data_IF_938676839563
#
_entry.id   IF_938676839563
#
_cell.length_a   1.000
_cell.length_b   1.000
_cell.length_c   1.000
_cell.angle_alpha   90.00
_cell.angle_beta   90.00
_cell.angle_gamma   90.00
#
_symmetry.space_group_name_H-M   'P 1'
#
loop_
_entity.id
_entity.type
_entity.pdbx_description
1 polymer ?
#
# COMPACT_ATOMS: atom_id res chain seq x y z
N UNK A 1 58.96 -26.74 -3.31
CA UNK A 1 58.59 -27.75 -3.12
C UNK A 1 59.70 -29.14 -2.49
N UNK A 2 60.09 -29.20 -3.93
CA UNK A 2 61.55 -30.25 -3.62
C UNK A 2 62.21 -30.44 -2.35
N UNK A 3 62.89 -29.08 -2.31
CA UNK A 3 63.54 -28.73 -0.93
C UNK A 3 63.70 -29.38 0.51
N UNK A 4 62.23 -28.71 0.82
CA UNK A 4 61.13 -28.99 1.91
C UNK A 4 60.97 -30.66 1.69
N UNK A 5 60.86 -31.28 0.75
CA UNK A 5 60.39 -32.48 0.72
C UNK A 5 62.08 -33.60 1.50
N UNK A 6 62.82 -33.17 0.55
CA UNK A 6 64.24 -33.64 0.69
C UNK A 6 64.99 -33.59 2.46
N UNK A 7 64.51 -32.18 2.49
CA UNK A 7 64.94 -31.74 3.84
C UNK A 7 64.48 -32.74 5.43
N UNK A 8 62.39 -33.21 4.87
CA UNK A 8 61.85 -34.12 5.64
C UNK A 8 61.99 -35.43 5.41
N UNK A 9 62.94 -35.66 4.56
CA UNK A 9 63.00 -37.21 4.50
C UNK A 9 64.55 -37.24 4.86
N UNK A 10 65.46 -36.21 5.08
CA UNK A 10 66.67 -36.19 6.09
C UNK A 10 66.75 -36.44 7.43
N UNK A 11 65.44 -35.72 7.63
CA UNK A 11 65.29 -35.26 9.63
C UNK A 11 64.49 -37.33 9.62
N UNK A 12 63.97 -37.73 8.96
CA UNK A 12 63.48 -38.63 9.01
C UNK A 12 64.04 -39.91 9.36
N UNK A 13 65.24 -39.57 7.77
CA UNK A 13 66.24 -40.99 8.18
C UNK A 13 67.58 -40.44 9.40
N UNK A 14 67.61 -39.48 9.94
CA UNK A 14 68.72 -39.32 10.87
C UNK A 14 67.57 -39.72 12.20
N UNK A 15 65.96 -39.47 12.31
CA UNK A 15 65.15 -39.83 13.87
C UNK A 15 65.30 -41.43 13.72
N UNK A 16 65.08 -42.25 12.64
CA UNK A 16 65.28 -43.86 12.56
C UNK A 16 66.47 -43.94 12.75
N UNK A 17 67.50 -43.49 11.98
CA UNK A 17 68.67 -43.99 12.07
C UNK A 17 69.69 -43.69 13.29
N UNK A 18 69.46 -42.59 13.88
CA UNK A 18 70.12 -42.11 14.98
C UNK A 18 70.25 -43.55 16.23
N UNK A 19 68.61 -44.64 16.40
CA UNK A 19 69.13 -45.16 17.23
C UNK A 19 70.43 -46.19 16.91
N UNK A 20 69.76 -47.11 15.42
CA UNK A 20 71.26 -48.07 15.49
C UNK A 20 72.35 -47.62 15.18
N UNK A 21 73.13 -46.02 15.19
CA UNK A 21 74.08 -45.52 15.16
C UNK A 21 74.40 -44.99 16.37
N UNK A 22 73.32 -45.25 17.58
CA UNK A 22 74.23 -45.46 19.10
C UNK A 22 74.42 -46.48 19.29
N UNK A 23 73.50 -47.42 19.31
CA UNK A 23 73.99 -48.80 19.54
C UNK A 23 75.12 -49.32 18.74
N UNK A 24 75.33 -49.42 17.66
CA UNK A 24 77.00 -49.05 16.64
C UNK A 24 78.14 -48.60 17.25
N UNK A 25 77.57 -47.15 18.11
CA UNK A 25 79.31 -46.20 19.02
C UNK A 25 78.85 -47.08 20.18
N UNK A 26 77.88 -47.63 20.73
CA UNK A 26 78.02 -48.09 22.13
C UNK A 26 78.70 -49.22 21.99
N UNK A 27 78.83 -50.22 20.99
CA UNK A 27 79.01 -51.94 20.93
C UNK A 27 81.04 -51.39 20.46
N UNK A 28 81.64 -50.38 20.09
CA UNK A 28 82.35 -50.17 19.78
C UNK A 28 83.52 -49.48 21.10
N UNK A 29 82.99 -49.36 22.35
CA UNK A 29 83.20 -49.10 23.35
C UNK A 29 83.67 -47.67 23.47
N UNK A 30 83.55 -46.87 22.82
CA UNK A 30 83.79 -45.40 22.82
C UNK A 30 83.36 -44.74 23.45
N UNK A 31 82.03 -44.94 23.95
CA UNK A 31 80.96 -44.37 25.01
C UNK A 31 81.26 -45.15 26.55
N UNK A 32 82.55 -45.04 27.61
CA UNK A 32 82.50 -45.64 28.27
C UNK A 32 81.69 -45.33 29.80
N UNK A 33 80.52 -44.16 29.36
CA UNK A 33 80.03 -43.37 29.99
C UNK A 33 78.40 -44.57 30.71
N UNK A 34 78.69 -45.86 30.17
CA UNK A 34 77.24 -46.53 29.66
C UNK A 34 76.71 -47.17 31.35
N UNK A 35 76.37 -46.49 32.37
CA UNK A 35 75.83 -47.26 33.95
C UNK A 35 74.56 -47.89 32.95
N UNK A 36 74.80 -49.37 33.19
CA UNK A 36 73.39 -50.07 32.79
C UNK A 36 73.65 -50.79 31.44
N UNK A 37 72.42 -51.74 30.84
CA UNK A 37 72.44 -52.91 29.83
C UNK A 37 71.89 -51.72 28.36
N UNK A 38 72.46 -52.31 27.51
CA UNK A 38 72.63 -51.90 26.22
C UNK A 38 70.65 -51.50 25.98
N UNK A 39 70.33 -52.59 26.16
CA UNK A 39 69.07 -52.78 25.74
C UNK A 39 68.57 -51.39 27.07
N UNK A 40 68.85 -51.12 27.94
CA UNK A 40 67.82 -49.83 28.90
C UNK A 40 68.07 -48.76 28.31
N UNK A 41 69.47 -48.43 27.54
CA UNK A 41 69.44 -46.86 26.85
C UNK A 41 68.79 -46.87 25.65
N UNK A 42 68.38 -48.32 24.82
CA UNK A 42 68.02 -48.18 23.48
C UNK A 42 66.18 -48.03 24.20
N UNK A 43 65.64 -48.68 24.90
CA UNK A 43 64.50 -48.46 25.56
C UNK A 43 63.99 -46.80 25.71
N UNK A 44 65.06 -46.53 26.51
CA UNK A 44 65.07 -44.96 26.91
C UNK A 44 65.26 -43.77 25.21
N UNK A 45 65.81 -44.36 24.65
CA UNK A 45 65.80 -43.03 23.77
C UNK A 45 64.82 -43.51 22.88
N UNK A 46 64.05 -45.01 22.46
CA UNK A 46 63.09 -45.27 21.62
C UNK A 46 62.04 -45.10 22.89
N UNK A 47 61.41 -44.36 23.46
CA UNK A 47 60.41 -43.75 24.09
C UNK A 47 60.23 -42.97 24.18
N UNK A 48 61.85 -41.54 23.97
CA UNK A 48 62.04 -40.24 23.85
C UNK A 48 61.34 -39.78 21.98
N UNK A 49 61.96 -40.70 21.52
CA UNK A 49 61.73 -40.53 19.90
C UNK A 49 60.28 -40.99 19.91
N UNK A 50 59.48 -41.71 20.28
CA UNK A 50 58.12 -42.14 19.88
C UNK A 50 57.31 -41.30 20.20
N UNK A 51 57.78 -40.81 21.37
CA UNK A 51 56.90 -39.58 22.24
C UNK A 51 57.07 -38.55 21.06
N UNK A 52 58.18 -37.62 20.80
CA UNK A 52 58.52 -36.68 19.91
C UNK A 52 57.45 -36.91 18.40
N UNK A 53 57.34 -38.16 17.87
CA UNK A 53 56.60 -38.73 16.73
C UNK A 53 55.36 -38.47 17.27
N UNK A 54 55.11 -39.26 18.33
CA UNK A 54 53.45 -39.39 18.63
C UNK A 54 52.70 -37.17 18.77
N UNK A 55 53.46 -37.03 19.66
CA UNK A 55 52.63 -35.52 19.77
C UNK A 55 52.69 -34.76 18.81
N UNK A 56 54.18 -34.56 17.90
CA UNK A 56 53.92 -34.20 16.53
C UNK A 56 53.09 -34.68 15.66
N UNK A 57 52.44 -35.73 15.63
CA UNK A 57 51.19 -36.03 14.53
C UNK A 57 49.79 -35.81 15.04
N UNK A 58 49.91 -35.79 17.03
CA UNK A 58 48.92 -35.02 17.31
C UNK A 58 48.68 -33.89 17.06
N UNK A 59 49.89 -33.20 17.50
CA UNK A 59 49.57 -31.64 16.90
C UNK A 59 49.32 -31.48 15.62
N UNK A 60 49.77 -32.14 14.75
CA UNK A 60 49.27 -31.72 13.22
C UNK A 60 47.82 -32.21 12.70
N UNK A 61 47.67 -33.17 13.51
CA UNK A 61 46.23 -34.03 13.09
C UNK A 61 45.02 -32.52 14.14
N UNK A 62 45.44 -32.55 15.49
CA UNK A 62 44.85 -31.37 15.75
C UNK A 62 44.42 -29.92 15.24
N UNK A 63 45.66 -29.58 14.54
CA UNK A 63 45.81 -28.13 14.38
C UNK A 63 44.98 -28.58 12.71
N UNK A 64 45.01 -29.50 11.96
CA UNK A 64 44.15 -29.39 11.04
C UNK A 64 42.41 -29.57 11.18
N UNK A 65 42.22 -30.46 11.93
CA UNK A 65 40.83 -30.37 12.70
C UNK A 65 40.35 -29.00 12.97
N UNK A 66 40.91 -28.57 13.79
CA UNK A 66 40.88 -27.57 14.46
C UNK A 66 40.36 -26.58 13.24
N UNK A 67 41.15 -26.18 12.01
CA UNK A 67 41.05 -25.59 10.95
C UNK A 67 39.61 -25.92 10.37
N UNK A 68 39.40 -27.04 9.75
CA UNK A 68 38.52 -27.42 8.74
C UNK A 68 37.52 -27.11 9.78
N UNK A 69 37.24 -27.49 11.29
CA UNK A 69 35.84 -27.42 11.90
C UNK A 69 35.68 -25.69 12.22
N UNK A 70 36.70 -25.05 12.06
CA UNK A 70 36.75 -23.39 11.82
C UNK A 70 35.84 -23.44 10.36
N UNK A 71 36.61 -23.40 9.53
CA UNK A 71 35.99 -23.16 8.14
C UNK A 71 34.69 -23.77 7.92
N UNK A 72 34.55 -24.79 8.49
CA UNK A 72 32.70 -24.87 8.60
C UNK A 72 31.43 -24.12 9.43
N UNK A 73 32.28 -24.08 10.62
CA UNK A 73 31.76 -23.04 11.18
C UNK A 73 31.42 -21.18 10.73
N UNK A 74 32.33 -20.65 10.13
CA UNK A 74 32.21 -19.70 9.23
C UNK A 74 31.26 -20.04 7.96
N UNK A 75 31.42 -20.80 7.62
CA UNK A 75 30.55 -21.13 6.09
C UNK A 75 29.16 -21.49 6.65
N UNK A 76 28.63 -21.66 7.55
CA UNK A 76 27.42 -22.54 8.41
C UNK A 76 26.88 -20.62 8.89
N UNK A 77 28.18 -20.38 9.15
CA UNK A 77 27.11 -18.71 10.17
C UNK A 77 26.89 -18.10 9.26
N UNK A 78 27.28 -17.83 7.93
CA UNK A 78 27.40 -17.32 6.60
C UNK A 78 26.07 -17.43 6.16
N UNK A 79 25.74 -18.61 5.81
CA UNK A 79 24.39 -19.21 5.41
C UNK A 79 23.48 -18.49 6.48
N UNK A 80 23.38 -18.98 7.38
CA UNK A 80 22.59 -18.20 8.66
C UNK A 80 21.96 -17.10 8.27
N UNK A 81 23.16 -16.34 8.47
CA UNK A 81 23.10 -14.66 8.00
C UNK A 81 22.50 -14.11 6.66
N UNK A 82 22.50 -15.41 5.96
CA UNK A 82 22.38 -15.25 4.58
C UNK A 82 20.65 -15.89 4.36
N UNK A 83 20.20 -16.60 5.59
CA UNK A 83 18.80 -17.23 5.37
C UNK A 83 18.26 -15.42 6.29
N UNK A 84 19.32 -15.19 7.51
CA UNK A 84 18.10 -14.29 8.25
C UNK A 84 17.74 -13.36 7.45
N UNK A 85 18.85 -12.44 6.48
CA UNK A 85 18.67 -11.53 5.81
C UNK A 85 17.21 -11.53 4.71
N UNK A 86 17.56 -12.76 4.18
CA UNK A 86 16.48 -13.13 2.96
C UNK A 86 14.95 -13.01 3.94
N UNK A 87 14.99 -13.91 5.08
CA UNK A 87 13.67 -13.39 5.74
C UNK A 87 13.07 -12.17 6.15
N UNK A 88 13.71 -11.17 6.72
CA UNK A 88 13.89 -9.91 7.18
C UNK A 88 13.41 -9.59 5.91
N UNK A 89 14.13 -9.22 4.71
CA UNK A 89 13.42 -9.03 3.30
C UNK A 89 12.30 -9.10 2.71
N UNK A 90 11.96 -10.56 2.73
CA UNK A 90 10.76 -10.74 2.61
C UNK A 90 9.29 -10.14 3.71
N UNK A 91 9.96 -10.61 5.14
CA UNK A 91 9.12 -9.14 6.19
C UNK A 91 8.76 -8.28 5.71
N UNK A 92 9.86 -7.58 5.18
CA UNK A 92 9.57 -6.01 4.85
C UNK A 92 8.87 -6.02 3.75
N UNK A 93 8.99 -6.82 2.91
CA UNK A 93 8.35 -6.71 1.59
C UNK A 93 7.05 -6.81 2.10
N UNK A 94 6.48 -7.79 2.89
CA UNK A 94 5.55 -8.00 3.07
C UNK A 94 4.58 -6.41 3.95
N UNK A 95 4.94 -6.67 4.74
CA UNK A 95 4.84 -5.44 5.49
C UNK A 95 4.48 -3.67 5.12
N UNK A 96 5.76 -3.98 4.08
CA UNK A 96 5.38 -2.57 3.13
C UNK A 96 4.37 -2.96 2.04
N UNK A 97 3.95 -3.72 1.54
CA UNK A 97 2.39 -4.20 0.83
C UNK A 97 1.27 -3.98 1.70
N UNK A 98 1.32 -4.45 3.04
CA UNK A 98 0.20 -4.87 3.92
C UNK A 98 0.09 -3.23 4.16
N UNK A 99 0.67 -2.41 4.13
CA UNK A 99 0.49 -0.32 4.26
C UNK A 99 0.48 -0.04 3.34
N UNK A 100 0.83 -0.72 2.25
CA UNK A 100 0.37 0.01 0.99
C UNK A 100 -1.18 -0.14 0.34
N UNK A 101 -1.69 -1.07 1.35
CA UNK A 101 -2.99 -1.97 0.46
C UNK A 101 -3.99 -1.00 1.73
N UNK A 102 -3.19 -1.04 3.21
CA UNK A 102 -4.35 -0.32 4.02
C UNK A 102 -4.29 1.22 3.62
N UNK A 103 -3.48 1.83 3.59
CA UNK A 103 -3.12 3.30 2.56
C UNK A 103 -3.72 3.68 1.19
N UNK A 104 -4.09 2.35 0.42
CA UNK A 104 -4.95 2.66 -0.79
C UNK A 104 -6.76 2.48 -0.50
N UNK A 105 -7.07 1.50 0.85
CA UNK A 105 -8.30 1.36 1.38
C UNK A 105 -8.92 2.82 2.18
N UNK A 106 -8.02 3.28 2.85
CA UNK A 106 -8.28 4.68 3.74
C UNK A 106 -8.04 5.85 2.51
N UNK A 107 -7.78 5.75 1.79
CA UNK A 107 -7.50 6.94 0.80
C UNK A 107 -8.98 6.82 -0.07
N UNK A 108 -9.55 5.08 -0.63
CA UNK A 108 -10.67 4.97 -1.16
C UNK A 108 -11.75 5.38 -0.30
N UNK A 109 -11.75 5.18 1.59
CA UNK A 109 -12.66 5.53 1.79
C UNK A 109 -13.03 6.80 2.24
N UNK A 110 -11.96 8.00 2.22
CA UNK A 110 -12.34 9.08 2.23
C UNK A 110 -12.83 9.82 0.93
N UNK A 111 -12.38 9.41 -0.33
CA UNK A 111 -13.34 9.32 -1.79
C UNK A 111 -14.73 9.21 -1.41
N UNK A 112 -14.92 8.26 -1.27
CA UNK A 112 -16.60 8.08 -0.80
C UNK A 112 -17.03 8.47 -0.36
N UNK A 113 -16.41 9.03 1.32
CA UNK A 113 -16.87 10.34 2.04
C UNK A 113 -16.93 11.45 1.33
N UNK A 114 -16.02 11.87 0.73
CA UNK A 114 -16.10 13.38 -0.21
C UNK A 114 -17.37 13.30 -1.30
N UNK A 115 -17.37 11.90 -1.88
CA UNK A 115 -18.27 11.83 -2.84
C UNK A 115 -19.76 11.99 -1.94
N UNK A 116 -20.33 11.23 -0.67
CA UNK A 116 -21.43 11.66 -0.43
C UNK A 116 -22.11 13.00 0.30
N UNK A 117 -20.29 14.11 0.94
CA UNK A 117 -20.90 14.90 1.04
C UNK A 117 -21.70 16.25 -0.20
N UNK A 118 -20.70 15.53 -1.50
CA UNK A 118 -21.19 16.74 -2.37
C UNK A 118 -22.70 16.01 -3.23
N UNK A 119 -23.11 15.07 -2.74
CA UNK A 119 -24.25 14.43 -3.21
C UNK A 119 -25.12 14.86 -2.26
N UNK A 120 -25.10 15.41 -0.98
CA UNK A 120 -25.91 15.82 -0.15
C UNK A 120 -26.02 17.44 -0.40
N UNK A 121 -24.90 18.19 -0.75
CA UNK A 121 -25.24 19.54 -1.33
C UNK A 121 -25.75 19.66 -2.33
N UNK A 122 -25.57 18.72 -3.40
CA UNK A 122 -26.05 18.55 -4.20
C UNK A 122 -27.68 18.48 -4.30
N UNK A 123 -28.68 17.66 -3.28
CA UNK A 123 -29.70 17.55 -2.75
C UNK A 123 -30.10 19.03 -1.88
N UNK A 124 -29.14 19.40 -1.51
CA UNK A 124 -29.89 21.01 -0.84
C UNK A 124 -29.58 21.72 -1.89
N UNK A 125 -29.21 22.17 -2.97
CA UNK A 125 -29.34 23.36 -3.87
C UNK A 125 -30.55 22.98 -4.60
N UNK A 126 -30.44 21.43 -5.11
CA UNK A 126 -31.61 20.93 -5.67
C UNK A 126 -33.27 21.54 -5.25
N UNK A 127 -33.20 21.32 -3.90
CA UNK A 127 -34.65 21.42 -2.95
C UNK A 127 -34.45 22.85 -3.26
N UNK A 128 -33.95 23.83 -2.80
CA UNK A 128 -33.57 25.50 -3.32
C UNK A 128 -33.95 25.75 -4.34
N UNK A 129 -33.34 24.99 -5.37
CA UNK A 129 -33.51 25.35 -6.94
C UNK A 129 -35.22 25.40 -7.02
N UNK A 130 -36.00 23.99 -6.55
CA UNK A 130 -37.03 23.99 -6.74
C UNK A 130 -38.41 24.73 -5.96
N UNK A 131 -38.01 25.39 -5.05
CA UNK A 131 -38.66 26.49 -3.78
C UNK A 131 -38.62 27.39 -4.64
N UNK A 132 -37.76 28.14 -5.26
CA UNK A 132 -37.32 29.41 -5.75
C UNK A 132 -37.96 29.28 -7.23
N UNK A 133 -38.14 28.22 -8.13
CA UNK A 133 -39.24 27.95 -9.05
C UNK A 133 -40.20 28.09 -8.86
N UNK A 134 -40.92 27.53 -7.46
CA UNK A 134 -42.48 27.23 -7.12
C UNK A 134 -42.63 28.85 -6.65
N UNK A 135 -41.69 29.55 -6.21
CA UNK A 135 -42.30 30.98 -5.79
C UNK A 135 -41.84 31.66 -6.39
N UNK A 136 -41.03 31.83 -7.63
CA UNK A 136 -41.26 32.57 -9.20
C UNK A 136 -42.57 32.55 -9.89
N UNK A 137 -43.00 31.45 -10.20
CA UNK A 137 -44.36 30.71 -10.37
C UNK A 137 -45.09 31.71 -9.87
N UNK A 138 -45.54 31.43 -8.59
CA UNK A 138 -46.33 32.33 -7.64
C UNK A 138 -46.83 34.02 -8.02
N UNK A 139 -45.12 34.52 -7.74
CA UNK A 139 -45.14 35.72 -8.36
C UNK A 139 -45.70 36.31 -9.85
N UNK A 140 -44.95 35.39 -10.54
CA UNK A 140 -45.61 35.91 -11.90
C UNK A 140 -47.32 35.44 -11.80
N UNK A 141 -47.25 34.49 -11.90
CA UNK A 141 -49.22 34.56 -11.69
C UNK A 141 -50.34 35.18 -11.05
N UNK A 142 -49.61 35.93 -9.72
CA UNK A 142 -49.73 36.97 -9.10
C UNK A 142 -49.64 38.37 -10.11
N UNK A 143 -48.40 38.52 -10.43
CA UNK A 143 -48.32 39.44 -11.74
C UNK A 143 -49.65 39.81 -12.50
N UNK A 144 -49.66 38.62 -13.36
CA UNK A 144 -50.79 38.45 -14.43
C UNK A 144 -51.49 38.76 -13.94
N UNK A 145 -52.40 38.71 -13.08
CA UNK A 145 -53.82 38.65 -12.32
C UNK A 145 -53.79 40.20 -11.98
N UNK A 146 -52.87 40.31 -11.13
CA UNK A 146 -53.38 41.64 -10.76
C UNK A 146 -52.88 42.72 -11.85
N UNK A 147 -54.15 42.97 -12.63
CA UNK A 147 -53.82 43.92 -14.10
C UNK A 147 -53.79 45.36 -13.45
N UNK A 148 -54.24 45.59 -12.25
CA UNK A 148 -54.35 47.40 -11.63
C UNK A 148 -53.89 47.49 -10.34
N UNK A 149 -52.77 47.93 -9.91
CA UNK A 149 -52.63 48.74 -8.52
C UNK A 149 -50.99 48.04 -7.82
N UNK A 150 -50.17 49.19 -7.87
CA UNK A 150 -49.19 50.11 -7.05
C UNK A 150 -47.91 49.05 -6.34
N UNK A 151 -47.83 47.64 -6.77
CA UNK A 151 -46.93 47.01 -5.83
C UNK A 151 -45.83 46.24 -6.98
N UNK A 152 -45.76 46.74 -7.98
CA UNK A 152 -45.49 46.19 -9.34
C UNK A 152 -43.91 46.20 -8.56
N UNK A 153 -43.54 47.20 -8.27
CA UNK A 153 -41.67 47.21 -8.32
C UNK A 153 -40.87 46.00 -7.17
N UNK A 154 -41.71 45.85 -6.44
CA UNK A 154 -40.82 44.89 -5.55
C UNK A 154 -40.96 43.43 -6.05
N UNK A 155 -42.25 43.37 -6.58
CA UNK A 155 -42.21 41.75 -7.32
C UNK A 155 -41.16 41.82 -8.25
N UNK A 156 -40.67 42.81 -9.31
CA UNK A 156 -39.52 42.34 -10.12
C UNK A 156 -38.10 42.55 -9.93
N UNK A 157 -37.91 43.29 -8.09
CA UNK A 157 -36.84 42.80 -7.69
C UNK A 157 -36.31 41.44 -7.21
N UNK A 158 -37.71 40.40 -6.55
CA UNK A 158 -37.79 39.40 -5.93
C UNK A 158 -36.84 38.49 -7.35
N UNK A 159 -38.20 38.60 -8.69
CA UNK A 159 -37.57 37.88 -10.00
C UNK A 159 -35.97 38.03 -10.19
N UNK A 160 -35.93 39.54 -10.33
CA UNK A 160 -34.41 39.54 -10.42
C UNK A 160 -33.43 38.75 -9.39
N UNK A 161 -33.74 38.60 -8.19
CA UNK A 161 -32.84 38.12 -7.14
C UNK A 161 -33.48 36.21 -7.49
N UNK A 162 -33.79 35.96 -7.56
CA UNK A 162 -34.22 34.28 -8.00
C UNK A 162 -33.46 34.11 -9.51
N UNK A 163 -33.78 34.95 -10.59
CA UNK A 163 -32.70 34.59 -11.47
C UNK A 163 -31.35 34.62 -11.28
N UNK A 164 -30.46 35.67 -10.71
CA UNK A 164 -29.38 35.25 -10.25
C UNK A 164 -29.45 34.31 -9.26
N UNK A 165 -29.79 33.57 -8.52
CA UNK A 165 -29.95 32.47 -7.44
C UNK A 165 -29.70 31.57 -8.94
N UNK A 166 -30.27 31.16 -9.23
CA UNK A 166 -30.75 30.17 -10.80
C UNK A 166 -29.02 30.06 -11.02
N UNK A 167 -28.51 30.98 -11.19
CA UNK A 167 -27.66 31.10 -12.06
C UNK A 167 -25.84 30.72 -11.03
N UNK A 168 -26.29 30.87 -9.82
CA UNK A 168 -25.49 30.68 -9.03
C UNK A 168 -25.68 28.84 -8.79
N UNK A 169 -27.11 28.64 -8.61
CA UNK A 169 -27.28 27.26 -8.48
C UNK A 169 -26.36 26.18 -9.69
N UNK A 170 -26.80 26.62 -10.82
CA UNK A 170 -26.50 26.36 -11.97
C UNK A 170 -25.02 25.96 -11.93
N UNK A 171 -24.33 27.28 -11.67
CA UNK A 171 -22.49 26.86 -11.63
C UNK A 171 -22.27 26.36 -10.49
N UNK A 172 -22.59 26.34 -9.14
CA UNK A 172 -22.12 25.13 -8.41
C UNK A 172 -22.24 23.65 -8.32
N UNK A 173 -23.65 23.38 -8.73
CA UNK A 173 -24.33 22.11 -9.19
C UNK A 173 -23.21 21.58 -10.36
N UNK A 174 -22.87 22.63 -11.36
CA UNK A 174 -22.26 21.85 -12.66
C UNK A 174 -20.91 21.92 -12.21
N UNK A 175 -20.51 22.39 -11.19
CA UNK A 175 -18.98 22.26 -10.53
C UNK A 175 -19.10 20.72 -9.78
N UNK A 176 -19.98 20.87 -8.69
CA UNK A 176 -19.77 19.93 -8.04
C UNK A 176 -20.13 18.06 -8.74
N UNK A 177 -20.50 18.21 -9.82
CA UNK A 177 -21.29 17.22 -10.42
C UNK A 177 -19.79 17.16 -11.13
N UNK A 178 -18.85 17.95 -11.48
CA UNK A 178 -17.47 17.71 -12.82
C UNK A 178 -16.59 17.19 -11.31
N UNK A 179 -16.75 17.66 -10.26
CA UNK A 179 -16.03 16.86 -9.08
C UNK A 179 -16.62 15.74 -8.93
N UNK A 180 -17.64 15.39 -9.03
CA UNK A 180 -18.54 13.68 -8.40
C UNK A 180 -17.64 12.89 -9.89
N UNK A 181 -17.28 13.18 -11.17
CA UNK A 181 -16.73 12.46 -12.54
C UNK A 181 -15.71 12.24 -12.23
N UNK A 182 -14.97 13.27 -11.28
CA UNK A 182 -13.25 12.77 -10.67
C UNK A 182 -13.12 11.80 -9.96
N UNK A 183 -13.70 12.08 -8.62
CA UNK A 183 -14.28 11.15 -7.95
C UNK A 183 -14.42 9.58 -8.34
N UNK A 184 -15.49 9.52 -8.93
CA UNK A 184 -15.79 8.25 -9.71
C UNK A 184 -14.84 7.15 -10.44
N UNK A 185 -13.37 7.79 -10.29
CA UNK A 185 -12.58 7.08 -10.88
C UNK A 185 -12.02 5.91 -9.91
N UNK A 186 -12.39 6.81 -8.19
CA UNK A 186 -11.72 6.00 -7.33
C UNK A 186 -13.10 4.61 -6.85
N UNK A 187 -14.37 5.41 -7.55
CA UNK A 187 -15.10 3.92 -7.31
C UNK A 187 -15.94 3.66 -8.50
N UNK A 188 -15.39 2.99 -8.85
CA UNK A 188 -15.62 2.28 -10.41
C UNK A 188 -17.57 1.81 -10.88
N UNK A 189 -18.20 1.58 -9.92
CA UNK A 189 -19.46 1.28 -9.92
C UNK A 189 -20.45 2.71 -10.37
N UNK A 190 -20.11 4.18 -9.95
CA UNK A 190 -20.33 4.93 -10.14
C UNK A 190 -20.61 5.49 -11.30
N UNK A 191 -19.40 5.43 -12.24
CA UNK A 191 -19.64 6.13 -13.93
C UNK A 191 -20.57 6.97 -14.34
N UNK A 192 -21.44 5.37 -14.75
CA UNK A 192 -22.90 5.46 -15.50
C UNK A 192 -23.94 6.32 -15.18
N UNK A 193 -23.89 6.16 -13.70
CA UNK A 193 -25.02 7.54 -12.49
C UNK A 193 -24.48 8.58 -12.38
N UNK A 194 -22.99 8.96 -12.89
CA UNK A 194 -22.54 10.17 -12.95
C UNK A 194 -22.97 11.27 -14.13
N UNK A 195 -23.04 10.18 -15.00
CA UNK A 195 -23.18 11.05 -16.54
C UNK A 195 -24.70 10.93 -16.26
N UNK A 196 -25.35 9.77 -16.11
CA UNK A 196 -27.02 9.77 -16.03
C UNK A 196 -27.38 11.40 -15.66
N UNK A 197 -26.65 11.43 -14.34
CA UNK A 197 -27.55 12.98 -13.38
C UNK A 197 -27.17 13.57 -13.77
N UNK A 198 -25.63 14.12 -14.61
CA UNK A 198 -25.49 15.06 -15.18
C UNK A 198 -25.97 15.54 -15.80
N UNK A 199 -26.86 14.64 -16.99
CA UNK A 199 -27.83 14.65 -17.97
C UNK A 199 -29.42 15.12 -18.09
N UNK A 200 -29.49 14.92 -16.66
CA UNK A 200 -31.20 14.93 -15.88
C UNK A 200 -30.72 16.34 -15.09
N UNK A 201 -29.52 16.72 -14.49
CA UNK A 201 -29.25 18.06 -14.20
C UNK A 201 -29.17 19.22 -15.53
N UNK A 202 -28.58 18.78 -16.63
CA UNK A 202 -28.80 20.05 -17.96
C UNK A 202 -30.21 19.74 -18.40
N UNK A 203 -30.95 18.22 -18.56
CA UNK A 203 -32.29 19.04 -18.76
C UNK A 203 -33.47 19.97 -17.84
N UNK A 204 -33.23 19.47 -16.40
CA UNK A 204 -33.58 20.45 -15.24
C UNK A 204 -33.20 22.27 -15.58
N UNK A 205 -32.07 22.26 -15.83
CA UNK A 205 -31.18 23.64 -15.76
C UNK A 205 -31.93 24.28 -17.23
N UNK A 206 -32.15 23.59 -17.78
CA UNK A 206 -32.79 24.23 -19.46
C UNK A 206 -33.94 24.41 -19.25
N UNK A 207 -34.99 23.84 -18.66
CA UNK A 207 -35.92 23.82 -18.10
C UNK A 207 -36.74 24.90 -17.67
N UNK A 208 -35.78 24.99 -16.30
CA UNK A 208 -35.90 26.42 -15.05
C UNK A 208 -35.28 27.67 -16.01
N UNK A 209 -34.38 27.48 -17.00
CA UNK A 209 -33.85 28.62 -17.60
C UNK A 209 -34.88 29.13 -18.54
N UNK A 210 -35.93 27.99 -19.32
CA UNK A 210 -36.89 28.67 -20.00
C UNK A 210 -37.99 29.30 -19.11
N UNK A 211 -38.64 28.68 -18.43
CA UNK A 211 -39.34 29.48 -17.20
C UNK A 211 -38.79 30.64 -17.10
N UNK A 212 -37.28 31.35 -16.47
CA UNK A 212 -37.04 32.43 -15.89
C UNK A 212 -37.17 33.16 -16.88
N UNK A 213 -36.61 33.19 -18.12
CA UNK A 213 -35.82 33.60 -19.31
C UNK A 213 -37.41 33.90 -20.18
N UNK A 214 -38.15 33.08 -20.69
CA UNK A 214 -38.99 33.27 -22.00
C UNK A 214 -40.44 33.37 -21.17
N UNK A 215 -41.22 34.29 -21.67
CA UNK A 215 -42.15 34.46 -21.44
C UNK A 215 -43.07 33.81 -22.16
N UNK A 216 -42.93 33.36 -23.61
CA UNK A 216 -44.08 31.96 -23.90
C UNK A 216 -43.56 30.92 -23.52
N UNK A 217 -42.57 30.49 -23.16
CA UNK A 217 -42.14 29.06 -23.08
C UNK A 217 -42.62 29.03 -21.34
N UNK A 218 -43.04 30.29 -20.29
CA UNK A 218 -43.39 30.32 -19.11
C UNK A 218 -44.70 30.18 -19.38
N UNK A 219 -45.78 30.65 -20.09
CA UNK A 219 -46.63 30.27 -20.58
C UNK A 219 -47.09 28.89 -20.94
N UNK A 220 -46.32 28.43 -21.91
CA UNK A 220 -46.47 27.32 -22.70
C UNK A 220 -46.14 25.89 -20.82
N UNK A 221 -45.32 26.42 -20.16
CA UNK A 221 -45.25 25.65 -19.19
C UNK A 221 -46.63 26.07 -18.03
N UNK A 222 -47.43 26.95 -17.98
CA UNK A 222 -48.97 27.34 -17.17
C UNK A 222 -49.75 26.32 -18.13
N UNK A 223 -49.82 26.58 -19.16
CA UNK A 223 -51.19 26.05 -20.35
C UNK A 223 -50.66 24.59 -20.16
N UNK A 224 -49.63 23.94 -20.03
CA UNK A 224 -50.02 22.41 -19.53
C UNK A 224 -50.43 21.94 -18.32
N UNK A 225 -51.60 22.66 -17.85
CA UNK A 225 -52.23 22.82 -16.57
C UNK A 225 -52.64 21.91 -16.12
N UNK A 226 -52.52 20.40 -16.68
CA UNK A 226 -52.76 18.98 -15.76
C UNK A 226 -51.45 18.92 -14.94
N UNK A 227 -50.31 19.64 -15.52
CA UNK A 227 -48.62 19.43 -15.02
C UNK A 227 -48.03 20.59 -14.37
N UNK A 228 -48.32 21.14 -13.45
CA UNK A 228 -47.50 21.61 -12.49
C UNK A 228 -46.65 20.35 -11.44
N UNK A 229 -46.66 19.37 -12.37
CA UNK A 229 -45.43 18.47 -12.24
C UNK A 229 -44.19 18.62 -13.00
N UNK A 230 -44.31 18.99 -13.96
CA UNK A 230 -42.64 18.54 -14.51
C UNK A 230 -41.62 19.25 -14.28
N UNK A 231 -41.26 20.72 -13.87
CA UNK A 231 -39.90 20.67 -13.26
C UNK A 231 -39.69 19.71 -12.00
N UNK A 232 -41.02 19.85 -11.34
CA UNK A 232 -40.84 18.80 -10.04
C UNK A 232 -40.86 17.15 -9.98
N UNK A 233 -41.38 17.03 -10.92
CA UNK A 233 -41.00 15.23 -11.49
C UNK A 233 -39.59 15.23 -11.76
N UNK A 234 -38.67 16.03 -12.81
CA UNK A 234 -37.03 16.37 -12.90
C UNK A 234 -36.68 16.46 -11.66
N UNK A 235 -36.62 17.29 -10.63
CA UNK A 235 -36.38 17.86 -9.65
C UNK A 235 -36.19 16.10 -8.47
N UNK A 236 -37.57 15.71 -8.56
CA UNK A 236 -37.72 14.14 -7.97
C UNK A 236 -36.96 13.52 -8.48
N UNK A 237 -37.26 13.11 -9.81
CA UNK A 237 -35.85 11.98 -10.62
C UNK A 237 -34.66 12.30 -10.22
N UNK A 238 -34.26 13.43 -10.02
CA UNK A 238 -32.70 13.59 -9.84
C UNK A 238 -32.15 13.31 -7.80
N UNK A 239 -33.79 13.87 -7.21
CA UNK A 239 -33.54 13.57 -5.82
C UNK A 239 -33.57 12.05 -5.93
N UNK A 240 -34.32 11.04 -6.24
CA UNK A 240 -34.55 9.84 -6.60
C UNK A 240 -33.27 8.99 -7.10
N UNK A 241 -32.38 9.62 -7.92
CA UNK A 241 -30.91 9.35 -8.19
C UNK A 241 -30.00 9.53 -7.64
N UNK A 242 -30.26 10.77 -6.63
CA UNK A 242 -28.76 11.11 -5.59
C UNK A 242 -29.33 10.08 -4.59
N UNK A 243 -30.21 9.78 -4.04
CA UNK A 243 -30.73 8.83 -3.05
C UNK A 243 -30.23 7.37 -3.42
N UNK A 244 -30.69 7.05 -4.62
CA UNK A 244 -30.21 5.78 -5.26
C UNK A 244 -28.24 5.59 -5.27
N UNK A 245 -27.85 6.65 -5.48
CA UNK A 245 -26.06 6.71 -5.66
C UNK A 245 -25.60 6.49 -4.48
N UNK A 246 -26.16 7.08 -3.34
CA UNK A 246 -26.17 7.57 -1.72
C UNK A 246 -26.02 5.71 -0.98
N UNK A 247 -27.37 5.93 -1.23
CA UNK A 247 -27.78 4.30 -0.13
C UNK A 247 -27.72 3.18 -1.08
N UNK A 248 -27.63 2.86 -2.18
CA UNK A 248 -27.31 1.39 -2.59
C UNK A 248 -25.58 1.68 -3.49
N UNK A 249 -24.83 2.20 -3.72
CA UNK A 249 -23.72 2.18 -3.86
C UNK A 249 -22.78 2.51 -2.90
N UNK A 250 -23.10 3.77 -2.58
CA UNK A 250 -21.37 4.46 -1.91
C UNK A 250 -21.97 3.73 -0.50
N UNK A 251 -22.88 3.46 -0.11
CA UNK A 251 -22.78 2.88 1.15
C UNK A 251 -22.44 0.88 1.29
N UNK A 252 -22.86 0.72 0.26
CA UNK A 252 -22.40 -0.40 0.09
C UNK A 252 -20.82 -0.99 -0.34
N UNK A 253 -20.26 0.57 -1.28
CA UNK A 253 -19.29 0.37 -1.40
C UNK A 253 -18.35 0.68 -0.09
N UNK A 254 -18.56 1.13 0.42
CA UNK A 254 -18.10 2.19 2.48
C UNK A 254 -18.40 1.08 3.07
N UNK A 255 -19.20 0.31 3.56
CA UNK A 255 -19.09 -1.42 3.83
C UNK A 255 -18.49 -2.05 3.81
N UNK A 256 -18.08 -2.33 2.08
CA UNK A 256 -17.16 -3.23 1.66
C UNK A 256 -15.87 -2.73 2.16
N UNK A 257 -15.17 -1.73 1.86
CA UNK A 257 -14.34 -1.15 2.39
C UNK A 257 -13.60 -0.82 3.82
N UNK A 258 -14.47 -0.42 5.02
CA UNK A 258 -14.71 -0.85 6.23
C UNK A 258 -14.51 -1.85 6.53
N UNK A 259 -15.04 -3.07 6.02
CA UNK A 259 -15.20 -4.59 6.43
C UNK A 259 -13.62 -5.47 5.98
N UNK A 260 -12.75 -4.60 4.64
CA UNK A 260 -11.56 -4.79 4.37
C UNK A 260 -10.56 -3.89 5.34
N UNK A 261 -10.73 -3.00 5.37
CA UNK A 261 -9.81 -2.14 6.78
C UNK A 261 -9.60 -3.09 8.61
N UNK A 262 -10.72 -3.22 8.55
CA UNK A 262 -10.89 -4.64 9.83
C UNK A 262 -9.93 -5.38 9.52
N UNK A 263 -10.30 -6.11 8.48
CA UNK A 263 -9.39 -7.49 8.59
C UNK A 263 -7.65 -7.22 8.69
N UNK A 264 -7.72 -6.21 8.45
CA UNK A 264 -6.54 -5.60 8.38
C UNK A 264 -5.64 -4.93 10.00
N UNK A 265 -7.05 -5.17 10.56
CA UNK A 265 -6.71 -4.65 12.08
C UNK A 265 -6.48 -5.77 13.14
N UNK A 266 -7.06 -6.67 12.67
CA UNK A 266 -6.70 -8.32 13.34
C UNK A 266 -6.00 -8.69 12.74
#
# INVERSE_FOLDING_TARGET
>A
MVKKILMLLFVILVILGAPFALVALLDTGILTFQLGEDDTWIAFWGTYIGAIVSASVVYFVARFQIKKQYEQQMYLFQLQNEQQIKSIEMENKHSTKREMEKFHLINKLEKIEEMQALLEKISSINIDLNNDLVTFSVIKHAQVKSIEGNSSVDKEDQIYQLRTNYRKYHFEITKDIMRLIVLSNYVKPTEVKLLELQQKFMGLFQEVKDCYFSEELYKKYLIKRETSVYAMENSELIAQKIIEMNIYILQKELDNTLNKIEKYVE
#
